data_IF_102758940204
#
_entry.id   IF_102758940204
#
_cell.length_a   1.000
_cell.length_b   1.000
_cell.length_c   1.000
_cell.angle_alpha   90.00
_cell.angle_beta   90.00
_cell.angle_gamma   90.00
#
_symmetry.space_group_name_H-M   'P 1'
#
loop_
_entity.id
_entity.type
_entity.pdbx_description
1 polymer ?
#
# COMPACT_ATOMS: atom_id res chain seq x y z
N UNK A 1 24.04 -39.24 5.36
CA UNK A 1 23.27 -38.60 6.27
C UNK A 1 22.65 -36.80 5.60
N UNK A 2 21.63 -37.20 4.85
CA UNK A 2 20.78 -35.70 4.23
C UNK A 2 20.60 -34.56 5.39
N UNK A 3 21.32 -33.43 5.31
CA UNK A 3 20.83 -32.37 6.03
C UNK A 3 19.65 -32.02 5.61
N UNK A 4 19.48 -31.58 7.07
CA UNK A 4 17.51 -31.25 6.95
C UNK A 4 17.25 -29.81 6.13
N UNK A 5 16.37 -30.09 5.26
CA UNK A 5 16.57 -28.89 4.44
C UNK A 5 15.65 -27.76 4.65
N UNK A 6 16.51 -26.84 5.29
CA UNK A 6 16.58 -25.57 6.31
C UNK A 6 15.94 -24.77 5.47
N UNK A 7 14.50 -24.10 5.58
CA UNK A 7 13.78 -22.98 5.00
C UNK A 7 14.62 -22.29 4.84
N UNK A 8 14.79 -21.04 3.82
CA UNK A 8 15.67 -19.84 4.05
C UNK A 8 14.72 -19.17 4.72
N UNK A 9 14.66 -18.42 5.94
CA UNK A 9 14.12 -17.05 6.22
C UNK A 9 13.53 -15.69 4.86
N UNK A 10 12.66 -15.96 4.57
CA UNK A 10 11.96 -14.82 3.53
C UNK A 10 10.73 -14.97 3.77
N UNK A 11 10.55 -13.74 3.51
CA UNK A 11 8.66 -13.19 3.32
C UNK A 11 8.86 -12.99 2.46
N UNK A 12 7.44 -13.23 1.62
CA UNK A 12 6.36 -12.46 0.89
C UNK A 12 6.14 -11.21 0.90
N UNK A 13 6.84 -10.33 0.66
CA UNK A 13 6.44 -9.07 0.18
C UNK A 13 5.33 -8.39 -0.41
N UNK A 14 5.14 -9.45 -1.89
CA UNK A 14 4.37 -9.30 -2.75
C UNK A 14 2.30 -9.21 -2.30
N UNK A 15 2.33 -10.06 -1.59
CA UNK A 15 1.15 -10.02 -0.36
C UNK A 15 0.91 -8.65 0.43
N UNK A 16 1.96 -8.34 1.08
CA UNK A 16 1.50 -6.86 1.81
C UNK A 16 2.05 -5.29 0.64
N UNK A 17 2.39 -5.64 0.08
CA UNK A 17 2.21 -4.33 -1.16
C UNK A 17 0.98 -4.46 -1.68
N UNK A 18 0.50 -5.57 -1.94
CA UNK A 18 -0.41 -5.73 -2.81
C UNK A 18 -1.72 -5.27 -1.95
N UNK A 19 -1.59 -5.17 -0.37
CA UNK A 19 -3.45 -4.38 0.54
C UNK A 19 -2.94 -3.11 0.26
N UNK A 20 -1.40 -2.62 0.90
CA UNK A 20 -1.10 -0.99 1.22
C UNK A 20 -1.60 -0.45 -0.57
N UNK A 21 -0.83 -1.16 -1.61
CA UNK A 21 -1.55 -0.37 -2.84
C UNK A 21 -3.09 -0.02 -2.93
N UNK A 22 -3.91 -0.95 -2.41
CA UNK A 22 -5.37 -0.26 -2.42
C UNK A 22 -5.76 0.55 -1.79
N UNK A 23 -5.12 1.23 -0.72
CA UNK A 23 -5.82 1.89 0.39
C UNK A 23 -5.12 3.67 -0.37
N UNK A 24 -3.96 3.61 -0.62
CA UNK A 24 -3.75 5.01 -1.58
C UNK A 24 -4.31 6.23 -1.28
N UNK A 25 -5.42 6.05 -1.48
CA UNK A 25 -6.95 7.04 -1.43
C UNK A 25 -7.90 6.86 -0.80
N UNK A 26 -8.00 6.01 0.10
CA UNK A 26 -9.31 5.02 0.58
C UNK A 26 -9.80 6.41 1.72
N UNK A 27 -8.52 6.75 1.95
CA UNK A 27 -9.57 7.98 2.60
C UNK A 27 -10.25 9.38 2.15
N UNK A 28 -9.62 9.53 1.02
CA UNK A 28 -10.63 10.95 0.44
C UNK A 28 -11.30 10.43 -0.20
N UNK A 29 -11.40 9.18 -1.06
CA UNK A 29 -12.84 8.43 -1.44
C UNK A 29 -13.77 8.40 -0.48
N UNK A 30 -13.30 8.18 0.90
CA UNK A 30 -14.22 7.73 2.36
C UNK A 30 -14.96 8.96 2.26
N UNK A 31 -14.01 10.26 2.38
CA UNK A 31 -14.54 11.79 2.90
C UNK A 31 -15.44 12.13 1.36
N UNK A 32 -15.43 12.42 0.27
CA UNK A 32 -15.61 12.47 -1.08
C UNK A 32 -17.22 11.61 -1.08
N UNK A 33 -17.45 10.09 -0.76
CA UNK A 33 -18.62 9.86 -0.04
C UNK A 33 -19.62 10.29 0.91
N UNK A 34 -18.86 10.71 2.41
CA UNK A 34 -19.25 11.37 3.08
C UNK A 34 -20.09 12.52 3.12
N UNK A 35 -19.00 13.27 1.91
CA UNK A 35 -19.70 14.44 1.76
C UNK A 35 -21.00 14.50 0.52
N UNK A 36 -21.02 13.93 -0.23
CA UNK A 36 -22.02 13.48 -1.53
C UNK A 36 -23.36 12.82 -0.54
N UNK A 37 -22.93 12.12 0.37
CA UNK A 37 -24.51 11.37 1.37
C UNK A 37 -24.89 12.08 2.22
N UNK A 38 -23.87 13.62 2.74
CA UNK A 38 -24.39 14.55 3.57
C UNK A 38 -25.55 15.63 2.87
N UNK A 39 -25.26 15.89 1.97
CA UNK A 39 -25.92 16.61 0.75
C UNK A 39 -26.96 15.92 -0.33
N UNK A 40 -27.30 14.91 0.01
CA UNK A 40 -28.12 13.82 -1.03
C UNK A 40 -27.73 13.86 -2.19
N UNK A 41 -26.65 13.56 -2.20
CA UNK A 41 -25.42 13.77 -3.91
C UNK A 41 -25.63 15.38 -4.86
N UNK A 42 -25.85 16.20 -4.22
CA UNK A 42 -25.86 17.55 -4.92
C UNK A 42 -24.12 17.58 -4.72
N UNK A 43 -23.54 16.90 -6.19
CA UNK A 43 -22.21 17.29 -6.40
C UNK A 43 -21.48 18.49 -6.76
N UNK A 44 -22.75 19.73 -7.24
CA UNK A 44 -22.15 20.76 -7.72
C UNK A 44 -21.99 21.64 -6.65
N UNK A 45 -20.30 22.70 -6.08
CA UNK A 45 -20.23 23.57 -5.64
C UNK A 45 -20.04 22.76 -3.64
N UNK A 46 -20.71 21.96 -3.41
CA UNK A 46 -20.92 21.80 -2.05
C UNK A 46 -19.27 20.60 -1.73
N UNK A 47 -18.96 19.69 -2.47
CA UNK A 47 -18.37 18.61 -2.09
C UNK A 47 -16.76 18.86 -3.11
N UNK A 48 -16.41 20.31 -3.65
CA UNK A 48 -15.17 20.51 -4.52
C UNK A 48 -14.00 20.44 -4.10
N UNK A 49 -14.06 20.78 -2.31
CA UNK A 49 -12.58 20.29 -2.02
C UNK A 49 -12.40 18.86 -2.07
N UNK A 50 -13.24 18.16 -1.64
CA UNK A 50 -13.28 16.53 -1.29
C UNK A 50 -12.84 15.86 -2.61
N UNK A 51 -13.24 16.48 -4.08
CA UNK A 51 -13.48 15.91 -5.24
C UNK A 51 -11.98 16.78 -5.67
N UNK A 52 -11.20 17.62 -5.31
CA UNK A 52 -9.95 18.12 -5.54
C UNK A 52 -9.15 17.42 -4.95
N UNK A 53 -8.87 16.97 -3.82
CA UNK A 53 -8.19 16.52 -2.75
C UNK A 53 -8.25 15.22 -3.56
N UNK A 54 -9.45 14.51 -3.71
CA UNK A 54 -9.67 12.70 -4.21
C UNK A 54 -8.74 13.14 -5.85
N UNK A 55 -8.94 13.45 -6.74
CA UNK A 55 -8.12 14.02 -7.54
C UNK A 55 -6.74 14.16 -7.54
N UNK A 56 -5.78 14.66 -6.83
CA UNK A 56 -4.44 14.96 -6.17
C UNK A 56 -3.95 13.99 -5.85
N UNK A 57 -5.07 12.88 -5.41
CA UNK A 57 -4.27 12.01 -4.53
C UNK A 57 -4.30 11.11 -5.80
N UNK A 58 -5.36 10.84 -6.87
CA UNK A 58 -5.39 9.93 -7.60
C UNK A 58 -3.88 10.02 -8.50
N UNK A 59 -3.83 11.78 -9.01
CA UNK A 59 -2.50 12.13 -9.99
C UNK A 59 -0.91 11.55 -9.12
N UNK A 60 -1.23 11.75 -7.89
CA UNK A 60 0.34 11.34 -7.13
C UNK A 60 0.01 9.45 -7.26
N UNK A 61 -0.63 9.25 -6.61
CA UNK A 61 -0.53 7.88 -6.91
C UNK A 61 -0.45 7.07 -8.27
N UNK A 62 -0.92 7.88 -9.15
CA UNK A 62 -0.23 7.59 -10.65
C UNK A 62 1.10 7.61 -10.91
N UNK A 63 1.67 8.51 -10.26
CA UNK A 63 3.41 8.74 -10.59
C UNK A 63 4.34 7.89 -9.34
N UNK A 64 3.56 7.47 -8.31
CA UNK A 64 4.64 6.55 -7.95
C UNK A 64 4.73 5.21 -8.00
N UNK A 65 6.30 5.30 -8.43
CA UNK A 65 7.02 3.88 -9.12
C UNK A 65 6.82 2.59 -8.18
N UNK A 66 6.63 1.67 -8.18
CA UNK A 66 7.41 0.04 -7.26
C UNK A 66 8.53 0.39 -6.25
N UNK A 67 9.15 0.89 -5.03
CA UNK A 67 10.16 0.96 -4.73
C UNK A 67 10.58 -0.94 -4.53
N UNK A 68 11.80 -0.73 -4.35
CA UNK A 68 12.35 -2.10 -4.82
C UNK A 68 12.65 -2.23 -2.79
N UNK A 69 11.86 -3.78 -2.91
CA UNK A 69 11.95 -3.89 -1.36
C UNK A 69 13.13 -4.93 -0.78
N UNK A 70 14.16 -4.34 -0.06
CA UNK A 70 15.07 -5.24 -0.22
C UNK A 70 15.42 -6.48 1.56
N UNK A 71 14.40 -6.29 1.86
CA UNK A 71 13.83 -7.15 3.61
C UNK A 71 14.46 -8.74 2.91
N UNK A 72 14.02 -9.38 2.04
CA UNK A 72 14.65 -10.82 2.04
C UNK A 72 16.13 -10.86 2.00
N UNK A 73 16.65 -9.73 1.29
CA UNK A 73 18.48 -9.70 1.45
C UNK A 73 18.82 -9.34 2.93
N UNK A 74 18.19 -8.52 3.57
CA UNK A 74 19.04 -8.67 5.22
C UNK A 74 18.11 -9.83 5.80
N UNK A 75 17.06 -10.48 5.33
CA UNK A 75 16.89 -11.65 6.25
C UNK A 75 17.91 -13.03 5.89
N UNK A 76 18.31 -12.90 4.70
CA UNK A 76 19.13 -14.01 4.50
C UNK A 76 20.48 -14.27 5.32
N UNK A 77 21.33 -12.97 5.21
CA UNK A 77 21.83 -12.19 6.22
C UNK A 77 22.08 -12.75 7.84
N UNK A 78 21.22 -12.11 8.28
CA UNK A 78 20.62 -12.72 9.49
C UNK A 78 20.38 -13.57 9.80
N UNK A 79 19.47 -14.69 8.41
CA UNK A 79 19.50 -15.96 8.84
C UNK A 79 20.73 -17.12 8.24
N UNK A 80 22.02 -16.33 7.79
CA UNK A 80 23.41 -16.75 8.06
C UNK A 80 24.20 -16.66 9.43
N UNK A 81 23.92 -15.65 9.88
CA UNK A 81 24.67 -14.81 10.98
C UNK A 81 24.16 -15.86 12.40
N UNK A 82 22.76 -16.06 12.48
CA UNK A 82 22.32 -16.73 13.65
C UNK A 82 22.38 -18.78 13.35
N UNK A 83 23.08 -18.94 12.06
CA UNK A 83 23.55 -20.45 12.13
C UNK A 83 24.99 -20.62 12.46
N UNK A 84 25.42 -19.77 12.78
CA UNK A 84 26.95 -19.17 13.56
C UNK A 84 26.36 -19.90 15.56
#
# INVERSE_FOLDING_TARGET
>A
MPRPQERPLKINTKRLSRAQSKLECAGEISAFFSCMTRFKFQIDGTCDKEKEALERCAADAAKKTKQRNTINYHLQRLGRALKR
#
